data_IF_186529229080
#
_entry.id   IF_186529229080
#
_cell.length_a   1.000
_cell.length_b   1.000
_cell.length_c   1.000
_cell.angle_alpha   90.00
_cell.angle_beta   90.00
_cell.angle_gamma   90.00
#
_symmetry.space_group_name_H-M   'P 1'
#
loop_
_entity.id
_entity.type
_entity.pdbx_description
1 polymer ?
#
# COMPACT_ATOMS: atom_id res chain seq x y z
N UNK A 1 -10.15 -17.83 -11.54
CA UNK A 1 -9.17 -16.86 -10.96
C UNK A 1 -7.80 -17.26 -11.09
N UNK A 2 -7.50 -18.50 -12.00
CA UNK A 2 -6.08 -18.10 -12.16
C UNK A 2 -5.61 -16.98 -13.04
N UNK A 3 -6.59 -16.74 -14.18
CA UNK A 3 -6.24 -15.43 -15.26
C UNK A 3 -6.30 -14.29 -14.62
N UNK A 4 -7.37 -14.42 -13.81
CA UNK A 4 -7.45 -12.43 -12.81
C UNK A 4 -6.42 -12.56 -12.08
N UNK A 5 -5.65 -13.20 -11.11
CA UNK A 5 -4.33 -13.47 -10.75
C UNK A 5 -2.94 -12.94 -11.30
N UNK A 6 -3.44 -13.76 -12.54
CA UNK A 6 -2.00 -13.15 -13.87
C UNK A 6 -2.13 -11.87 -14.24
N UNK A 7 -3.26 -11.40 -14.51
CA UNK A 7 -3.45 -10.27 -14.84
C UNK A 7 -3.25 -9.12 -13.64
N UNK A 8 -4.02 -9.72 -12.68
CA UNK A 8 -3.69 -8.69 -11.37
C UNK A 8 -1.67 -8.41 -11.59
N UNK A 9 -1.17 -9.39 -11.24
CA UNK A 9 0.36 -9.52 -11.02
C UNK A 9 0.92 -8.78 -12.53
N UNK A 10 0.26 -8.63 -13.58
CA UNK A 10 0.90 -7.47 -14.91
C UNK A 10 0.14 -6.14 -14.63
N UNK A 11 -0.39 -6.26 -13.49
CA UNK A 11 -1.18 -4.55 -13.69
C UNK A 11 -2.62 -4.49 -14.81
N UNK A 12 -2.44 -5.19 -15.01
CA UNK A 12 -3.70 -5.28 -16.49
C UNK A 12 -5.14 -5.22 -16.03
N UNK A 13 -5.17 -4.55 -15.44
CA UNK A 13 -6.99 -4.29 -14.59
C UNK A 13 -7.99 -3.70 -15.14
N UNK A 14 -7.94 -3.58 -16.96
CA UNK A 14 -8.49 -3.62 -17.98
C UNK A 14 -8.84 -4.83 -17.83
N UNK A 15 -8.11 -5.82 -18.09
CA UNK A 15 -8.23 -7.29 -18.84
C UNK A 15 -9.10 -7.82 -17.22
N UNK A 16 -8.67 -7.57 -15.59
CA UNK A 16 -9.03 -7.58 -14.76
C UNK A 16 -11.00 -7.45 -14.82
N UNK A 17 -11.05 -6.37 -15.05
CA UNK A 17 -12.15 -5.70 -15.05
C UNK A 17 -13.41 -7.16 -16.31
N UNK A 18 -12.76 -6.86 -17.15
CA UNK A 18 -13.59 -7.47 -18.50
C UNK A 18 -13.91 -8.99 -17.93
N UNK A 19 -12.90 -10.01 -16.94
CA UNK A 19 -13.29 -11.03 -16.90
C UNK A 19 -13.82 -11.36 -15.82
N UNK A 20 -13.94 -10.08 -15.03
CA UNK A 20 -14.87 -10.29 -13.61
C UNK A 20 -16.14 -9.93 -14.33
N UNK A 21 -16.53 -9.25 -14.96
CA UNK A 21 -17.93 -8.77 -15.99
C UNK A 21 -18.43 -10.12 -16.50
N UNK A 22 -17.52 -10.78 -16.75
CA UNK A 22 -17.95 -12.48 -17.71
C UNK A 22 -18.51 -13.34 -16.81
N UNK A 23 -18.18 -12.89 -15.52
CA UNK A 23 -18.81 -13.84 -14.70
C UNK A 23 -19.71 -13.39 -13.43
N UNK A 24 -21.16 -14.40 -13.38
CA UNK A 24 -22.01 -13.65 -12.63
C UNK A 24 -21.73 -14.36 -11.30
N UNK A 25 -21.43 -13.31 -10.15
CA UNK A 25 -21.16 -13.39 -8.93
C UNK A 25 -22.42 -14.42 -7.82
N UNK A 26 -23.51 -14.93 -8.37
CA UNK A 26 -24.82 -15.47 -7.60
C UNK A 26 -24.43 -16.62 -8.02
N UNK A 27 -23.52 -17.28 -9.18
CA UNK A 27 -23.34 -19.04 -8.55
C UNK A 27 -21.83 -18.92 -8.50
N UNK A 28 -20.92 -18.06 -7.81
CA UNK A 28 -20.22 -18.65 -7.10
C UNK A 28 -20.30 -19.13 -5.89
N UNK A 29 -19.45 -19.87 -5.46
CA UNK A 29 -19.72 -20.65 -3.83
C UNK A 29 -19.26 -19.39 -3.41
N UNK A 30 -20.00 -19.63 -2.26
CA UNK A 30 -19.96 -18.95 -0.65
C UNK A 30 -19.35 -19.63 0.50
N UNK A 31 -19.25 -20.85 -0.23
CA UNK A 31 -18.01 -21.97 1.01
C UNK A 31 -16.89 -21.09 1.16
N UNK A 32 -16.07 -21.00 2.22
CA UNK A 32 -14.63 -20.43 2.51
C UNK A 32 -13.71 -21.88 2.08
N UNK A 33 -12.86 -21.11 0.82
CA UNK A 33 -11.69 -22.31 0.68
C UNK A 33 -11.25 -22.49 1.96
N UNK A 34 -10.94 -24.11 1.99
CA UNK A 34 -9.64 -24.45 3.44
C UNK A 34 -8.02 -24.57 3.16
N UNK A 35 -7.53 -24.00 3.59
CA UNK A 35 -6.28 -24.55 3.27
C UNK A 35 -5.68 -25.81 3.93
N UNK A 36 -4.57 -26.25 3.49
CA UNK A 36 -4.02 -27.60 4.36
C UNK A 36 -3.90 -27.76 5.64
N UNK A 37 -4.20 -25.95 6.88
CA UNK A 37 -4.02 -26.76 7.71
C UNK A 37 -5.91 -26.55 8.60
N UNK A 38 -5.87 -26.04 7.79
CA UNK A 38 -7.94 -26.29 8.25
C UNK A 38 -8.25 -24.82 8.63
N UNK A 39 -7.49 -23.35 7.65
CA UNK A 39 -7.57 -22.33 8.12
C UNK A 39 -8.78 -21.72 7.03
N UNK A 40 -9.95 -21.40 7.59
CA UNK A 40 -11.06 -20.74 6.18
C UNK A 40 -10.48 -19.28 5.53
N UNK A 41 -10.55 -19.10 4.42
CA UNK A 41 -10.20 -18.06 3.83
C UNK A 41 -11.00 -17.45 3.19
N UNK A 42 -10.71 -17.17 1.73
CA UNK A 42 -11.85 -16.17 1.23
C UNK A 42 -12.81 -17.53 0.45
N UNK A 43 -14.08 -17.31 0.01
CA UNK A 43 -14.84 -18.04 -1.04
C UNK A 43 -14.73 -17.10 -2.01
N UNK A 44 -15.13 -18.06 -3.08
CA UNK A 44 -14.95 -17.35 -4.74
C UNK A 44 -15.98 -16.15 -4.89
N UNK A 45 -17.15 -16.08 -4.01
CA UNK A 45 -18.16 -15.36 -4.67
C UNK A 45 -17.25 -13.64 -3.92
N UNK A 46 -16.71 -13.41 -2.59
CA UNK A 46 -15.46 -12.82 -1.85
C UNK A 46 -14.55 -12.25 -2.67
N UNK A 47 -13.86 -12.94 -3.73
CA UNK A 47 -13.22 -13.08 -3.99
C UNK A 47 -13.37 -12.12 -5.48
N UNK A 48 -14.16 -12.83 -5.81
CA UNK A 48 -14.76 -11.45 -7.14
C UNK A 48 -15.29 -10.25 -6.94
N UNK A 49 -15.83 -10.09 -5.36
CA UNK A 49 -15.88 -8.90 -5.19
C UNK A 49 -14.93 -8.43 -5.03
N UNK A 50 -13.75 -8.58 -4.72
CA UNK A 50 -12.40 -7.72 -4.06
C UNK A 50 -11.56 -7.48 -5.56
N UNK A 51 -11.57 -8.39 -6.42
CA UNK A 51 -11.60 -8.04 -8.02
C UNK A 51 -12.10 -6.98 -8.53
N UNK A 52 -13.43 -7.52 -8.73
CA UNK A 52 -14.53 -5.81 -9.26
C UNK A 52 -13.83 -4.97 -8.51
N UNK A 53 -14.01 -4.52 -7.14
CA UNK A 53 -13.76 -3.35 -6.78
C UNK A 53 -12.40 -2.88 -6.65
N UNK A 54 -11.15 -3.72 -6.75
CA UNK A 54 -9.99 -3.50 -6.97
C UNK A 54 -9.74 -2.60 -8.45
N UNK A 55 -10.81 -3.93 -9.85
CA UNK A 55 -10.50 -3.24 -10.98
C UNK A 55 -11.00 -2.30 -11.44
N UNK A 56 -12.29 -1.32 -10.58
CA UNK A 56 -12.86 -0.36 -10.97
C UNK A 56 -12.24 0.96 -9.73
N UNK A 57 -11.71 0.34 -8.91
CA UNK A 57 -10.38 1.68 -8.48
C UNK A 57 -9.41 2.12 -9.34
N UNK A 58 -8.66 1.01 -9.96
CA UNK A 58 -7.68 1.24 -10.83
C UNK A 58 -7.88 1.70 -12.07
N UNK A 59 -8.95 1.75 -12.46
CA UNK A 59 -9.57 2.09 -13.97
C UNK A 59 -10.71 3.68 -13.72
N UNK A 60 -10.63 4.45 -12.49
CA UNK A 60 -10.65 5.49 -12.31
C UNK A 60 -12.48 5.08 -11.78
N UNK A 61 -13.06 4.67 -11.57
CA UNK A 61 -14.11 4.29 -11.56
C UNK A 61 -14.48 4.03 -10.19
N UNK A 62 -14.10 4.78 -9.21
CA UNK A 62 -14.50 4.15 -8.08
C UNK A 62 -15.88 4.44 -7.69
N UNK A 63 -16.61 5.51 -7.78
CA UNK A 63 -18.04 5.55 -7.76
C UNK A 63 -19.00 4.77 -7.59
N UNK A 64 -18.35 3.47 -8.82
CA UNK A 64 -19.04 2.14 -9.10
C UNK A 64 -18.74 1.03 -7.80
N UNK A 65 -17.92 1.50 -6.96
CA UNK A 65 -17.48 0.59 -5.89
C UNK A 65 -18.11 1.21 -4.48
N UNK A 66 -18.83 2.34 -4.16
CA UNK A 66 -19.16 3.06 -3.27
C UNK A 66 -20.82 2.30 -3.44
N UNK A 67 -21.20 2.07 -4.99
CA UNK A 67 -22.88 1.63 -4.56
C UNK A 67 -23.14 0.21 -4.30
N UNK A 68 -21.97 -0.73 -3.73
CA UNK A 68 -22.09 -1.94 -3.38
C UNK A 68 -21.30 -2.44 -2.68
N UNK A 69 -20.60 -1.66 -2.28
CA UNK A 69 -19.42 -2.48 -1.11
C UNK A 69 -19.70 -2.25 0.43
N UNK A 70 -21.05 -1.62 0.58
CA UNK A 70 -21.68 -1.78 2.01
C UNK A 70 -21.76 -2.77 2.15
N UNK A 71 -23.14 -2.74 0.76
CA UNK A 71 -23.60 -4.69 0.53
C UNK A 71 -22.70 -5.59 1.43
N UNK A 72 -21.80 -5.51 0.14
CA UNK A 72 -20.28 -6.92 0.43
C UNK A 72 -19.52 -6.90 2.15
N UNK A 73 -19.45 -5.94 2.46
CA UNK A 73 -18.89 -5.75 3.80
C UNK A 73 -20.09 -6.47 5.06
N UNK A 74 -21.28 -6.43 4.67
CA UNK A 74 -22.33 -7.23 5.88
C UNK A 74 -22.37 -8.81 5.18
N UNK A 75 -21.98 -8.65 3.44
CA UNK A 75 -22.07 -9.82 3.37
C UNK A 75 -20.94 -10.65 3.68
N UNK A 76 -19.83 -10.13 3.73
CA UNK A 76 -18.85 -11.37 4.30
C UNK A 76 -17.81 -10.73 5.55
N UNK A 77 -18.43 -10.82 6.36
CA UNK A 77 -18.30 -10.16 7.83
C UNK A 77 -16.42 -10.79 8.12
N UNK A 78 -16.11 -11.91 7.89
CA UNK A 78 -14.94 -12.16 7.52
C UNK A 78 -14.05 -11.60 6.97
N UNK A 79 -14.21 -10.75 5.80
CA UNK A 79 -13.51 -9.85 4.76
C UNK A 79 -13.73 -8.71 5.44
N UNK A 80 -14.38 -8.33 5.77
CA UNK A 80 -14.51 -6.96 5.82
C UNK A 80 -13.61 -5.63 6.36
N UNK A 81 -12.72 -6.41 6.74
CA UNK A 81 -11.32 -4.88 6.79
C UNK A 81 -10.82 -5.26 5.55
N UNK A 82 -11.06 -6.04 4.55
CA UNK A 82 -10.55 -5.67 3.19
C UNK A 82 -11.00 -4.78 2.61
N UNK A 83 -12.29 -5.10 2.85
CA UNK A 83 -13.39 -4.24 2.27
C UNK A 83 -14.11 -3.03 2.57
N UNK A 84 -13.77 -2.57 3.71
CA UNK A 84 -13.67 -0.91 4.44
C UNK A 84 -12.51 -0.48 3.77
N UNK A 85 -11.78 -1.16 3.70
CA UNK A 85 -10.38 -0.72 2.89
C UNK A 85 -10.31 -0.15 1.66
N UNK A 86 -10.93 -0.84 0.73
CA UNK A 86 -11.18 -0.56 -0.45
C UNK A 86 -12.57 0.35 -0.86
N UNK A 87 -13.49 0.78 0.17
CA UNK A 87 -14.31 1.58 0.10
C UNK A 87 -13.23 2.91 0.77
N UNK A 88 -12.41 2.70 1.76
CA UNK A 88 -11.48 4.14 1.72
C UNK A 88 -10.91 4.71 0.73
N UNK A 89 -10.04 3.25 -0.02
CA UNK A 89 -9.36 3.14 -1.20
C UNK A 89 -10.39 4.44 -2.41
N UNK A 90 -11.77 4.00 -2.26
CA UNK A 90 -12.12 4.70 -3.02
C UNK A 90 -12.51 6.08 -2.29
N UNK A 91 -13.03 6.42 -1.50
CA UNK A 91 -12.84 7.77 -1.75
C UNK A 91 -11.70 8.39 -1.34
N UNK A 92 -10.37 8.17 -1.06
CA UNK A 92 -9.14 8.53 -1.30
C UNK A 92 -9.21 8.99 -3.34
N UNK A 93 -9.18 8.17 -3.83
CA UNK A 93 -9.18 8.14 -5.51
C UNK A 93 -10.21 9.03 -5.93
N UNK A 94 -11.32 9.44 -5.43
CA UNK A 94 -12.63 10.75 -5.64
C UNK A 94 -11.90 12.04 -5.10
N UNK A 95 -10.98 11.84 -4.42
CA UNK A 95 -10.60 13.15 -3.64
C UNK A 95 -11.23 13.62 -2.41
N UNK A 96 -12.23 12.64 -2.00
CA UNK A 96 -13.06 12.33 -0.59
C UNK A 96 -12.17 12.13 0.48
N UNK A 97 -10.69 13.06 0.97
CA UNK A 97 -9.62 12.83 1.70
C UNK A 97 -10.16 12.92 3.21
N UNK A 98 -11.17 13.50 3.32
CA UNK A 98 -11.98 13.55 5.09
C UNK A 98 -12.82 12.11 5.33
N UNK A 99 -13.55 11.55 4.56
CA UNK A 99 -13.80 10.52 4.43
C UNK A 99 -13.09 9.32 4.64
N UNK A 100 -11.78 9.07 3.61
CA UNK A 100 -10.96 8.26 4.03
C UNK A 100 -10.15 7.90 4.80
N UNK A 101 -9.57 9.65 5.41
CA UNK A 101 -9.01 9.79 6.69
C UNK A 101 -9.66 8.80 7.89
N UNK A 102 -10.98 9.34 8.16
CA UNK A 102 -11.63 8.65 9.03
C UNK A 102 -12.06 6.81 9.03
N UNK A 103 -12.09 6.63 7.83
CA UNK A 103 -12.04 5.18 7.40
C UNK A 103 -10.90 4.58 7.81
N UNK A 104 -9.76 5.13 7.37
CA UNK A 104 -8.14 4.60 7.89
C UNK A 104 -7.89 4.75 8.83
N UNK A 105 -8.74 5.57 9.77
CA UNK A 105 -8.66 5.87 11.41
C UNK A 105 -8.89 5.45 11.78
N UNK A 106 -9.84 4.47 11.35
CA UNK A 106 -10.66 3.64 12.51
C UNK A 106 -9.76 1.92 11.93
N UNK A 107 -9.41 1.71 11.10
CA UNK A 107 -8.92 0.58 10.83
C UNK A 107 -7.64 0.53 11.21
N UNK A 108 -6.80 1.74 11.64
CA UNK A 108 -5.88 1.88 12.20
C UNK A 108 -5.60 1.73 13.79
N UNK A 109 -6.76 2.23 14.25
CA UNK A 109 -7.00 2.22 15.75
C UNK A 109 -7.03 0.83 16.33
N UNK A 110 -5.96 -0.10 16.26
CA UNK A 110 -6.12 -1.31 16.63
C UNK A 110 -4.42 -1.71 16.98
N UNK A 111 -4.44 -2.73 18.41
CA UNK A 111 -2.77 -2.68 19.31
C UNK A 111 -1.49 -3.01 18.08
N UNK A 112 -2.20 -3.64 17.16
CA UNK A 112 -1.16 -3.95 15.97
C UNK A 112 -2.13 -3.97 14.49
N UNK A 113 -1.73 -2.45 13.95
CA UNK A 113 -2.51 -2.19 12.71
C UNK A 113 -1.03 -2.84 11.48
N UNK A 114 -2.22 -3.19 10.49
CA UNK A 114 -1.42 -3.75 9.56
C UNK A 114 0.19 -2.66 8.70
N UNK A 115 1.22 -2.89 8.28
CA UNK A 115 1.87 -1.57 7.98
C UNK A 115 1.35 -1.17 6.80
N UNK A 116 0.59 -2.01 6.14
CA UNK A 116 0.02 -1.53 4.39
C UNK A 116 -1.23 -0.59 4.43
N UNK A 117 -2.25 -0.66 5.94
CA UNK A 117 -3.62 0.20 6.25
C UNK A 117 -2.32 1.64 6.46
N UNK A 118 -1.52 1.48 7.38
CA UNK A 118 -0.72 2.66 8.07
C UNK A 118 -0.30 3.32 6.81
N UNK A 119 0.42 2.82 6.30
CA UNK A 119 1.15 3.60 5.10
C UNK A 119 0.20 4.27 3.98
N UNK A 120 -1.00 3.32 3.62
CA UNK A 120 -2.29 4.22 2.83
C UNK A 120 -3.14 4.97 3.45
N UNK A 121 -3.18 5.34 4.87
CA UNK A 121 -3.39 5.98 5.62
C UNK A 121 -2.69 7.76 5.61
N UNK A 122 -0.96 7.01 5.73
CA UNK A 122 -0.20 8.37 5.64
C UNK A 122 -0.43 9.33 4.21
N UNK A 123 -0.44 8.65 3.43
CA UNK A 123 -0.58 9.11 1.64
C UNK A 123 -2.22 9.97 2.25
N UNK A 124 -2.91 9.49 2.94
CA UNK A 124 -4.21 10.57 2.92
C UNK A 124 -3.86 11.90 3.38
N UNK A 125 -3.08 11.42 4.54
CA UNK A 125 -2.60 12.71 5.32
C UNK A 125 -1.87 13.76 4.74
N UNK A 126 -0.43 13.34 3.29
CA UNK A 126 -0.09 13.79 2.74
C UNK A 126 -0.42 14.54 2.29
N UNK A 127 -1.58 13.71 1.64
CA UNK A 127 -2.58 14.60 0.53
C UNK A 127 -3.32 16.00 0.79
N UNK A 128 -3.45 15.92 1.88
CA UNK A 128 -4.24 16.70 3.32
C UNK A 128 -3.31 17.50 3.54
N UNK A 129 -1.91 18.00 3.16
CA UNK A 129 -1.21 18.53 3.79
C UNK A 129 -0.68 18.15 5.11
N UNK A 130 -1.13 17.26 6.03
CA UNK A 130 -0.69 16.86 7.47
C UNK A 130 0.44 16.21 7.28
N UNK A 131 1.97 16.68 6.76
CA UNK A 131 2.80 16.04 6.58
C UNK A 131 3.88 15.66 7.52
N UNK A 132 3.84 16.09 9.00
CA UNK A 132 4.39 15.63 10.38
C UNK A 132 3.48 14.67 10.49
N UNK A 133 2.19 14.75 10.42
CA UNK A 133 1.64 13.11 10.86
C UNK A 133 1.66 12.64 10.39
N UNK A 134 1.73 12.31 8.75
CA UNK A 134 1.89 11.25 8.19
C UNK A 134 3.52 10.47 7.98
N UNK A 135 4.20 11.36 8.50
CA UNK A 135 5.73 11.01 8.83
C UNK A 135 5.58 9.89 9.94
N UNK A 136 4.97 10.72 10.85
CA UNK A 136 4.87 9.60 12.30
C UNK A 136 4.41 8.09 11.86
N UNK A 137 3.14 8.50 11.48
CA UNK A 137 2.60 7.43 10.79
C UNK A 137 2.82 6.55 9.71
N UNK A 138 3.97 6.94 8.77
CA UNK A 138 4.87 6.13 8.02
C UNK A 138 5.92 5.58 9.08
N UNK A 139 6.63 6.40 10.05
CA UNK A 139 7.45 5.48 10.69
C UNK A 139 7.05 4.29 11.88
N UNK A 140 5.86 4.48 12.06
CA UNK A 140 5.43 3.32 12.64
C UNK A 140 4.89 1.88 11.66
N UNK A 141 4.49 2.32 10.55
CA UNK A 141 4.60 1.14 9.05
C UNK A 141 5.71 0.63 9.22
N UNK A 142 6.98 1.98 8.76
CA UNK A 142 8.38 1.16 8.36
C UNK A 142 8.37 0.27 9.92
N UNK A 143 8.61 0.04 10.74
CA UNK A 143 8.72 -0.63 12.38
C UNK A 143 7.87 -1.86 12.34
N UNK A 144 6.87 -1.76 11.92
CA UNK A 144 5.72 -2.99 12.13
C UNK A 144 5.37 -4.15 11.67
N UNK A 145 6.60 -4.02 10.41
CA UNK A 145 7.23 -5.53 9.44
C UNK A 145 8.39 -5.57 9.44
N UNK A 146 8.94 -6.75 8.92
CA UNK A 146 10.04 -7.62 9.21
C UNK A 146 10.78 -7.82 7.88
N UNK A 147 9.68 -8.04 6.88
CA UNK A 147 10.28 -8.16 5.48
C UNK A 147 10.78 -6.68 4.89
N UNK A 148 11.74 -6.54 4.40
CA UNK A 148 11.79 -4.75 4.60
C UNK A 148 11.33 -4.93 2.79
N UNK A 149 11.90 -6.16 1.77
CA UNK A 149 11.17 -5.63 0.21
C UNK A 149 9.67 -5.51 0.50
N UNK A 150 9.10 -5.93 1.06
CA UNK A 150 7.79 -6.00 1.00
C UNK A 150 7.42 -3.92 1.17
N UNK A 151 8.12 -3.19 1.94
CA UNK A 151 8.23 -1.60 1.85
C UNK A 151 9.01 -0.59 1.34
N UNK A 152 9.94 -1.48 0.47
CA UNK A 152 10.72 -0.54 -0.31
C UNK A 152 10.02 0.46 -0.89
N UNK A 153 8.69 0.62 -1.12
CA UNK A 153 7.78 2.03 -1.39
C UNK A 153 7.16 3.19 -0.44
N UNK A 154 7.59 2.34 0.56
CA UNK A 154 7.50 3.36 2.20
C UNK A 154 8.49 3.93 2.16
N UNK A 155 9.80 2.99 2.29
CA UNK A 155 11.03 3.68 2.70
C UNK A 155 11.21 4.98 1.42
N UNK A 156 10.77 4.93 0.45
CA UNK A 156 11.16 6.17 -0.56
C UNK A 156 10.28 6.78 -0.44
N UNK A 157 9.37 6.95 0.07
CA UNK A 157 8.10 8.12 0.82
C UNK A 157 8.64 8.69 1.56
N UNK A 158 8.99 7.87 2.45
CA UNK A 158 9.20 8.24 3.86
C UNK A 158 10.40 9.38 3.37
N UNK A 159 11.41 8.56 2.48
CA UNK A 159 12.55 9.99 2.16
C UNK A 159 12.46 10.66 1.37
N UNK A 160 11.55 10.85 0.99
CA UNK A 160 10.70 12.33 -0.46
C UNK A 160 10.10 12.91 0.78
N UNK A 161 9.21 12.54 2.23
CA UNK A 161 8.49 13.65 2.77
C UNK A 161 9.26 14.15 3.16
N UNK A 162 10.92 13.22 4.44
CA UNK A 162 11.66 14.03 5.23
C UNK A 162 12.07 15.07 3.99
N UNK A 163 12.31 15.08 2.94
CA UNK A 163 13.23 16.02 2.17
C UNK A 163 12.26 17.51 1.68
N UNK A 164 11.15 16.97 1.40
CA UNK A 164 9.96 18.29 1.43
C UNK A 164 10.07 18.87 3.03
N UNK A 165 10.22 18.48 4.26
CA UNK A 165 10.06 18.93 5.17
C UNK A 165 11.45 19.31 5.84
N UNK A 166 12.40 19.33 5.27
CA UNK A 166 13.66 19.94 5.38
C UNK A 166 14.74 18.82 6.31
N UNK A 167 14.15 17.90 6.16
CA UNK A 167 15.17 16.34 7.33
C UNK A 167 15.92 15.92 6.41
N UNK A 168 16.55 16.79 5.79
CA UNK A 168 17.63 16.34 4.71
C UNK A 168 18.89 15.38 5.25
N UNK A 169 18.84 14.68 6.47
CA UNK A 169 20.04 13.23 6.70
C UNK A 169 18.66 12.41 6.53
N UNK A 170 17.94 12.73 6.88
CA UNK A 170 16.53 11.65 7.06
C UNK A 170 15.97 10.86 5.55
N UNK A 171 15.70 11.78 4.97
CA UNK A 171 15.55 11.91 3.86
C UNK A 171 17.10 10.82 3.00
N UNK A 172 17.78 11.28 3.32
CA UNK A 172 18.87 10.02 2.17
C UNK A 172 19.24 9.04 3.06
N UNK A 173 19.12 8.62 4.00
CA UNK A 173 19.19 7.63 4.95
C UNK A 173 18.33 6.46 4.58
N UNK A 174 16.69 7.30 4.01
CA UNK A 174 15.91 6.27 3.89
C UNK A 174 15.84 6.07 2.51
N UNK A 175 16.34 7.27 1.33
CA UNK A 175 16.45 6.34 0.38
C UNK A 175 17.51 5.57 0.29
N UNK A 176 18.83 5.59 0.33
CA UNK A 176 19.77 4.67 0.11
C UNK A 176 19.52 3.39 0.43
N UNK A 177 18.35 3.27 1.87
CA UNK A 177 17.65 2.23 2.23
C UNK A 177 17.05 1.31 1.18
N UNK A 178 16.55 2.09 0.97
CA UNK A 178 15.56 1.86 -0.21
C UNK A 178 16.24 1.73 -1.67
N UNK A 179 17.04 2.16 -2.09
CA UNK A 179 17.94 1.66 -2.94
C UNK A 179 18.86 0.29 -3.01
N UNK A 180 19.26 0.30 -1.35
CA UNK A 180 19.75 -1.07 -1.15
C UNK A 180 18.98 -2.69 -1.57
N UNK A 181 17.47 -2.32 -0.73
CA UNK A 181 16.71 -3.13 -0.82
C UNK A 181 16.17 -3.70 -2.79
N UNK A 182 16.63 -2.44 -3.30
CA UNK A 182 16.26 -2.89 -4.77
C UNK A 182 17.36 -3.29 -5.21
N UNK A 183 18.30 -2.94 -5.07
CA UNK A 183 19.41 -4.05 -5.62
C UNK A 183 19.59 -5.23 -4.70
N UNK A 184 19.56 -5.50 -3.46
CA UNK A 184 19.85 -7.09 -3.44
C UNK A 184 18.50 -7.91 -3.94
N UNK A 185 17.53 -7.44 -4.73
CA UNK A 185 16.40 -7.61 -4.95
C UNK A 185 16.46 -8.06 -7.05
N UNK A 186 17.47 -7.57 -7.04
CA UNK A 186 17.44 -7.09 -8.44
C UNK A 186 16.66 -6.40 -9.27
N UNK A 187 15.92 -5.53 -8.76
CA UNK A 187 15.61 -4.37 -8.64
C UNK A 187 15.50 -3.25 -9.53
N UNK A 188 15.19 -3.03 -10.48
CA UNK A 188 15.70 -1.61 -11.18
C UNK A 188 15.07 0.23 -9.94
N UNK A 189 16.41 0.76 -9.76
CA UNK A 189 16.65 1.81 -9.09
C UNK A 189 16.02 2.58 -9.95
N UNK A 190 14.38 3.52 -9.33
CA UNK A 190 14.32 4.90 -10.13
C UNK A 190 15.15 6.23 -10.41
N UNK A 191 15.08 6.63 -11.65
CA UNK A 191 16.03 7.38 -11.46
C UNK A 191 15.90 8.79 -10.48
N UNK A 192 14.34 9.27 -10.29
CA UNK A 192 14.23 9.96 -9.01
C UNK A 192 14.58 9.84 -7.54
N UNK A 193 14.89 8.29 -7.49
CA UNK A 193 16.17 7.47 -6.00
C UNK A 193 17.44 8.52 -6.43
N UNK A 194 17.74 8.26 -7.43
CA UNK A 194 19.54 8.26 -7.45
C UNK A 194 19.50 9.84 -8.18
N UNK A 195 18.47 10.68 -8.45
CA UNK A 195 18.85 12.16 -8.59
C UNK A 195 18.59 12.82 -7.33
N UNK A 196 17.68 12.05 -6.12
CA UNK A 196 17.28 12.56 -5.22
C UNK A 196 18.74 12.16 -4.17
N UNK A 197 19.40 11.26 -4.19
CA UNK A 197 20.51 10.46 -3.51
C UNK A 197 21.73 11.57 -3.80
N UNK A 198 21.93 11.81 -4.92
CA UNK A 198 22.97 12.89 -5.49
C UNK A 198 22.80 14.27 -5.41
N UNK A 199 21.83 14.72 -5.44
CA UNK A 199 21.28 16.26 -4.81
C UNK A 199 21.52 16.09 -3.01
N UNK A 200 21.34 15.40 -2.64
CA UNK A 200 21.24 15.26 -1.02
C UNK A 200 22.92 14.91 -0.54
N UNK A 201 23.67 14.23 -1.34
CA UNK A 201 25.19 13.98 -0.92
C UNK A 201 26.08 15.20 -0.97
N UNK A 202 25.43 15.87 -2.06
CA UNK A 202 26.11 17.42 -2.39
C UNK A 202 25.82 18.45 -1.23
N UNK A 203 24.46 18.28 -0.78
CA UNK A 203 24.04 19.30 -0.06
C UNK A 203 24.49 18.97 1.38
N UNK A 204 24.80 17.75 1.74
CA UNK A 204 25.12 17.47 3.17
C UNK A 204 26.67 17.21 3.21
N UNK A 205 27.50 17.45 2.04
CA UNK A 205 28.87 17.19 1.96
C UNK A 205 29.22 15.67 2.37
N UNK A 206 28.26 14.68 2.31
CA UNK A 206 28.75 13.26 2.61
C UNK A 206 27.76 12.29 0.98
N UNK A 207 28.97 11.46 1.33
CA UNK A 207 28.63 10.93 -0.22
C UNK A 207 28.62 9.54 0.08
N UNK A 208 28.89 9.16 1.35
CA UNK A 208 29.33 7.72 1.83
C UNK A 208 28.22 6.91 1.90
N UNK A 209 27.75 5.59 1.01
CA UNK A 209 27.12 4.80 1.15
C UNK A 209 27.25 3.63 1.84
N UNK A 210 26.31 3.21 2.68
CA UNK A 210 25.82 2.08 3.42
C UNK A 210 26.10 0.89 3.13
N UNK A 211 27.45 -0.06 3.09
CA UNK A 211 27.74 -1.40 2.69
C UNK A 211 26.72 -2.28 2.77
N UNK A 212 25.65 -2.16 3.13
CA UNK A 212 24.76 -3.02 3.33
C UNK A 212 23.06 -2.49 3.99
N UNK A 213 22.30 -3.48 3.82
CA UNK A 213 21.20 -3.39 4.25
C UNK A 213 21.05 -2.43 5.63
N UNK A 214 21.54 -3.83 6.24
CA UNK A 214 21.59 -3.09 8.04
C UNK A 214 22.13 -1.90 8.54
N UNK A 215 23.23 -1.29 8.09
CA UNK A 215 23.83 -0.68 8.10
C UNK A 215 22.98 0.74 7.61
N UNK A 216 22.31 0.55 6.45
CA UNK A 216 20.89 1.72 5.94
C UNK A 216 20.27 1.56 6.79
N UNK A 217 20.00 1.07 7.18
CA UNK A 217 18.41 0.24 8.16
C UNK A 217 18.86 1.19 9.55
N UNK A 218 19.99 1.22 9.89
CA UNK A 218 20.86 2.17 11.29
C UNK A 218 20.45 3.44 11.28
N UNK A 219 20.85 3.58 10.07
CA UNK A 219 20.86 5.46 9.83
C UNK A 219 19.63 5.51 9.40
N UNK A 220 18.52 4.81 9.08
CA UNK A 220 17.34 5.37 8.97
C UNK A 220 16.38 5.05 10.15
N UNK A 221 16.98 4.63 11.78
CA UNK A 221 15.83 4.84 12.66
C UNK A 221 16.73 6.01 13.62
N UNK A 222 17.82 6.37 13.35
CA UNK A 222 18.76 7.87 13.96
C UNK A 222 17.66 8.81 13.20
#
# INVERSE_FOLDING_TARGET
>A
FKVLKAAKAAGEWKIVNEWVDNLNPEILSTAPMTDEEGREGWCDQSLWYNYKARALIETDKSEKVLQFIDEVINKFPRQKKFFIRLKALSYYKLGNLNDAQDIYKTLCDVRRPDWWLLHEYARVLVDQGEKQDALKIMCQAAVSNKKLESMVTLFKEIGMLCKEIGQMKEARAHLLLSSLIRTEQGWSIPESISNTIMELNSVLNDDKTPSNIREALNLSRE
#
